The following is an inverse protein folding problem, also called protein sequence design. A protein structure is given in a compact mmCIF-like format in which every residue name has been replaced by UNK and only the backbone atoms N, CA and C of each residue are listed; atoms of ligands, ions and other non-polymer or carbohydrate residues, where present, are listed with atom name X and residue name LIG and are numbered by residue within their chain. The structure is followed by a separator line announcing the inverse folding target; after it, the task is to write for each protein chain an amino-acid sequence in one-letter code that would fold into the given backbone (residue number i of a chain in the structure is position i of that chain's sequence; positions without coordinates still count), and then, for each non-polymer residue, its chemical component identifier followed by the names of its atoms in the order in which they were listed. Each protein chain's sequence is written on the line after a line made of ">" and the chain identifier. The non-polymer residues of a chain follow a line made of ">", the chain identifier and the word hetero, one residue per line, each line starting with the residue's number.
data_IF_588094165247
#
_entry.id   IF_588094165247
#
_cell.length_a   1.000
_cell.length_b   1.000
_cell.length_c   1.000
_cell.angle_alpha   90.00
_cell.angle_beta   90.00
_cell.angle_gamma   90.00
#
_symmetry.space_group_name_H-M   'P 1'
#
loop_
_entity.id
_entity.type
_entity.pdbx_description
1 polymer ?
#
# COMPACT_ATOMS: atom_id res chain seq x y z
N UNK A 1 31.92 49.74 -8.07
CA UNK A 1 30.85 48.65 -8.82
C UNK A 1 30.47 48.70 -8.27
N UNK A 2 28.89 48.81 -8.02
CA UNK A 2 28.39 48.65 -6.32
C UNK A 2 27.19 48.00 -6.83
N UNK A 3 27.45 46.54 -6.46
CA UNK A 3 26.72 45.48 -6.50
C UNK A 3 25.04 45.77 -5.78
N UNK A 4 24.30 46.03 -6.53
CA UNK A 4 22.87 46.69 -5.84
C UNK A 4 22.47 44.80 -5.02
N UNK A 5 22.29 44.71 -3.95
CA UNK A 5 21.69 43.90 -2.96
C UNK A 5 20.32 44.01 -3.13
N UNK A 6 19.63 43.65 -4.40
CA UNK A 6 18.25 43.18 -5.01
C UNK A 6 17.73 43.06 -4.05
N UNK A 7 16.63 42.96 -3.10
CA UNK A 7 15.82 42.47 -1.82
C UNK A 7 14.98 41.51 -2.49
N UNK A 8 15.34 40.26 -2.16
CA UNK A 8 14.58 39.21 -2.42
C UNK A 8 13.05 38.79 -2.20
N UNK A 9 12.23 39.68 -2.81
CA UNK A 9 10.85 39.23 -2.83
C UNK A 9 10.78 38.10 -2.63
N UNK A 10 10.45 37.43 -1.42
CA UNK A 10 10.20 35.55 -1.63
C UNK A 10 8.47 35.68 -1.18
N UNK A 11 7.92 36.03 -1.97
CA UNK A 11 6.59 35.83 -2.50
C UNK A 11 6.26 34.46 -2.60
N UNK A 12 5.49 34.01 -0.67
CA UNK A 12 5.36 32.67 -0.59
C UNK A 12 3.99 32.34 -1.60
N UNK A 13 4.14 30.92 -1.96
CA UNK A 13 3.45 30.15 -2.78
C UNK A 13 2.33 30.09 -2.50
N UNK A 14 0.65 30.17 -3.21
CA UNK A 14 -0.41 30.22 -2.57
C UNK A 14 -0.48 28.90 -1.70
N UNK A 15 -0.05 27.73 -1.65
CA UNK A 15 0.13 27.26 -0.77
C UNK A 15 1.00 26.97 0.31
N UNK A 16 1.79 27.78 0.41
CA UNK A 16 2.59 28.37 1.52
C UNK A 16 2.15 29.43 2.23
N UNK A 17 1.30 30.77 1.78
CA UNK A 17 0.03 31.31 2.47
C UNK A 17 -0.86 30.76 3.26
N UNK A 18 -1.47 29.62 2.82
CA UNK A 18 -2.58 28.76 3.12
C UNK A 18 -1.92 27.60 4.76
N UNK A 19 -0.86 27.67 4.10
CA UNK A 19 -0.40 26.35 5.81
C UNK A 19 -0.22 27.78 6.51
N UNK A 20 0.82 28.87 5.95
CA UNK A 20 1.07 30.04 6.90
C UNK A 20 -0.01 30.28 7.85
N UNK A 21 -1.70 30.37 6.99
CA UNK A 21 -2.72 30.92 7.81
C UNK A 21 -3.41 30.06 9.25
N UNK A 22 -3.16 28.54 8.32
CA UNK A 22 -3.56 27.68 9.17
C UNK A 22 -2.57 27.78 10.29
N UNK A 23 -1.40 27.12 10.44
CA UNK A 23 -0.52 27.16 11.55
C UNK A 23 0.15 29.07 12.45
N UNK A 24 -0.78 29.50 11.97
CA UNK A 24 -1.39 31.18 12.39
C UNK A 24 -2.41 30.73 13.70
N UNK A 25 -3.33 30.23 12.68
CA UNK A 25 -4.34 29.61 13.78
C UNK A 25 -4.36 29.00 14.92
N UNK A 26 -3.10 28.01 14.80
CA UNK A 26 -2.83 27.03 15.97
C UNK A 26 -1.89 27.25 16.88
N UNK A 27 -0.79 27.99 16.71
CA UNK A 27 0.12 28.27 17.44
C UNK A 27 0.66 30.02 17.05
N UNK A 28 -0.38 30.75 17.56
CA UNK A 28 -0.47 32.35 17.24
C UNK A 28 0.93 33.14 17.61
N UNK A 29 2.08 32.54 18.49
CA UNK A 29 3.44 33.54 18.33
C UNK A 29 4.45 32.65 17.71
N UNK A 30 4.30 31.29 16.76
CA UNK A 30 5.20 30.67 16.89
C UNK A 30 4.98 30.05 14.91
N UNK A 31 4.58 31.00 14.33
CA UNK A 31 4.02 30.62 13.07
C UNK A 31 5.44 31.24 11.98
N UNK A 32 6.35 30.45 12.39
CA UNK A 32 7.46 30.82 11.20
C UNK A 32 7.19 30.78 9.72
N UNK A 33 7.08 32.16 9.31
CA UNK A 33 6.70 32.06 7.62
C UNK A 33 8.01 31.37 6.22
N UNK A 34 9.32 31.01 7.29
CA UNK A 34 10.37 30.17 7.16
C UNK A 34 10.09 28.95 7.15
N UNK A 35 8.97 28.59 7.94
CA UNK A 35 9.01 26.92 8.26
C UNK A 35 9.12 26.02 6.99
N UNK A 36 10.05 25.17 6.82
CA UNK A 36 9.84 24.05 5.55
C UNK A 36 8.99 23.31 6.10
N UNK A 37 7.80 22.96 5.53
CA UNK A 37 6.96 21.52 6.04
C UNK A 37 7.26 20.46 5.21
N UNK A 38 8.50 20.05 5.64
CA UNK A 38 9.02 18.88 4.90
C UNK A 38 8.00 17.30 5.03
N UNK A 39 7.15 17.68 5.90
CA UNK A 39 5.73 16.60 5.94
C UNK A 39 5.41 17.09 4.52
N UNK A 40 4.85 18.00 3.57
CA UNK A 40 4.23 18.33 2.63
C UNK A 40 4.96 17.97 1.38
N UNK A 41 3.53 17.26 1.11
CA UNK A 41 4.28 16.85 -0.34
C UNK A 41 4.60 17.80 -1.76
N UNK A 42 3.74 18.46 -1.50
CA UNK A 42 3.98 19.96 -2.63
C UNK A 42 5.15 20.60 -2.03
N UNK A 43 5.97 20.33 -0.96
CA UNK A 43 7.30 20.90 -1.37
C UNK A 43 8.07 19.98 -1.36
N UNK A 44 8.12 19.22 -1.61
CA UNK A 44 9.15 17.97 -2.47
C UNK A 44 8.86 17.98 -3.43
N UNK A 45 7.53 18.46 -4.47
CA UNK A 45 7.30 18.56 -5.82
C UNK A 45 7.94 19.30 -6.56
N UNK A 46 8.12 20.67 -5.47
CA UNK A 46 8.45 21.76 -6.22
C UNK A 46 10.61 21.72 -5.96
N UNK A 47 10.94 20.82 -4.71
CA UNK A 47 12.31 20.63 -5.52
C UNK A 47 12.93 19.77 -6.31
N UNK A 48 11.36 18.65 -6.53
CA UNK A 48 11.74 17.89 -8.40
C UNK A 48 11.81 18.83 -9.10
N UNK A 49 10.92 19.89 -9.18
CA UNK A 49 10.91 21.06 -10.64
C UNK A 49 11.78 21.88 -10.55
N UNK A 50 13.02 22.14 -9.38
CA UNK A 50 14.28 22.71 -9.29
C UNK A 50 15.59 21.79 -9.86
N UNK A 51 15.36 20.48 -8.85
CA UNK A 51 16.71 19.19 -9.07
C UNK A 51 15.68 17.90 -9.36
N UNK A 52 15.44 17.63 -10.64
CA UNK A 52 14.68 16.46 -10.85
C UNK A 52 15.02 14.86 -10.18
N UNK A 53 16.53 15.03 -9.70
CA UNK A 53 17.49 14.03 -9.51
C UNK A 53 17.41 14.15 -7.60
N UNK A 54 16.45 15.05 -7.01
CA UNK A 54 16.88 15.21 -5.97
C UNK A 54 16.29 14.01 -4.63
N UNK A 55 17.41 13.23 -4.21
CA UNK A 55 17.18 12.08 -4.13
C UNK A 55 16.36 11.77 -2.58
N UNK A 56 16.54 12.76 -1.48
CA UNK A 56 15.65 13.07 -1.01
C UNK A 56 13.81 13.24 -1.01
N UNK A 57 14.16 14.11 -1.94
CA UNK A 57 12.62 14.73 -1.86
C UNK A 57 11.96 13.10 -3.18
N UNK A 58 11.96 12.66 -3.79
CA UNK A 58 11.67 11.47 -4.57
C UNK A 58 11.58 10.25 -3.36
N UNK A 59 12.53 9.81 -2.82
CA UNK A 59 12.25 9.40 -1.14
C UNK A 59 10.96 9.78 -0.50
N UNK A 60 10.70 11.16 -0.32
CA UNK A 60 9.85 11.11 0.60
C UNK A 60 8.39 11.32 -0.26
N UNK A 61 8.22 11.37 -1.56
CA UNK A 61 7.16 11.72 -2.48
C UNK A 61 6.71 9.82 -2.38
N UNK A 62 7.50 9.17 -2.49
CA UNK A 62 7.53 7.45 -2.44
C UNK A 62 6.90 6.58 -1.65
N UNK A 63 7.46 7.44 -0.15
CA UNK A 63 6.50 7.33 1.09
C UNK A 63 5.58 7.59 1.50
N UNK A 64 4.68 9.04 0.96
CA UNK A 64 3.94 9.70 0.95
C UNK A 64 2.69 8.74 0.16
N UNK A 65 3.45 8.13 -1.07
CA UNK A 65 2.71 7.56 -2.09
C UNK A 65 2.05 6.13 -1.10
N UNK A 66 3.23 5.57 -0.78
CA UNK A 66 3.34 4.44 0.40
C UNK A 66 2.07 4.39 1.50
N UNK A 67 2.14 4.97 1.77
CA UNK A 67 0.88 5.86 3.09
C UNK A 67 0.02 5.69 2.58
N UNK A 68 -0.60 6.41 1.59
CA UNK A 68 -1.76 6.26 0.69
C UNK A 68 -2.07 4.89 -0.13
N UNK A 69 -1.08 3.74 -0.05
CA UNK A 69 -1.60 2.74 -0.75
C UNK A 69 -1.16 2.45 -2.22
N UNK A 70 -0.86 3.44 -2.90
CA UNK A 70 -0.13 3.50 -4.14
C UNK A 70 1.15 2.82 -4.22
N UNK A 71 1.39 1.76 -3.95
CA UNK A 71 2.73 0.16 -4.19
C UNK A 71 3.09 1.19 -5.42
N UNK A 72 2.55 1.30 -6.63
CA UNK A 72 3.27 1.32 -7.79
C UNK A 72 3.82 2.58 -7.75
N UNK A 73 3.03 3.87 -7.63
CA UNK A 73 3.82 5.34 -7.80
C UNK A 73 4.61 5.09 -6.85
N UNK A 74 4.68 4.26 -5.52
CA UNK A 74 5.92 4.43 -4.87
C UNK A 74 7.07 3.76 -4.85
N UNK A 75 6.87 2.33 -6.00
CA UNK A 75 7.98 1.93 -6.16
C UNK A 75 9.24 2.96 -7.27
N UNK A 76 8.01 3.23 -8.16
CA UNK A 76 8.97 4.44 -9.26
C UNK A 76 9.50 5.66 -8.84
N UNK A 77 9.06 6.31 -7.98
CA UNK A 77 9.78 6.86 -6.89
C UNK A 77 11.08 6.59 -6.16
N UNK A 78 11.05 5.47 -5.35
CA UNK A 78 12.24 4.83 -5.02
C UNK A 78 12.96 3.98 -5.94
N UNK A 79 12.93 3.75 -7.17
CA UNK A 79 13.71 3.51 -8.22
C UNK A 79 14.71 4.87 -8.60
N UNK A 80 13.77 5.61 -8.86
CA UNK A 80 14.42 7.31 -9.39
C UNK A 80 15.33 7.63 -8.12
N UNK A 81 14.97 7.43 -7.01
CA UNK A 81 16.09 7.79 -6.15
C UNK A 81 17.26 7.02 -5.89
N UNK A 82 16.87 5.55 -5.93
CA UNK A 82 18.26 4.83 -6.17
C UNK A 82 19.21 5.05 -7.32
N UNK A 83 18.10 5.20 -8.60
CA UNK A 83 19.03 5.63 -9.82
C UNK A 83 19.98 7.08 -9.41
N UNK A 84 19.56 8.20 -9.17
CA UNK A 84 20.14 9.00 -8.33
C UNK A 84 21.49 9.30 -7.83
N UNK A 85 20.96 8.22 -6.31
CA UNK A 85 22.16 8.17 -5.49
C UNK A 85 21.63 6.50 -5.24
N UNK A 86 22.79 5.85 -5.50
CA UNK A 86 22.53 4.26 -4.94
C UNK A 86 23.45 3.88 -3.64
N UNK A 87 23.97 4.97 -2.99
CA UNK A 87 24.21 4.83 -1.50
C UNK A 87 23.20 5.32 -1.11
N UNK A 88 22.24 5.92 -1.24
CA UNK A 88 21.16 6.79 -0.24
C UNK A 88 20.13 5.31 0.51
N UNK A 89 20.92 5.00 1.30
CA UNK A 89 19.95 3.87 2.29
C UNK A 89 19.13 3.30 2.63
N UNK A 90 18.31 4.92 2.89
CA UNK A 90 16.85 5.10 3.20
C UNK A 90 15.79 4.34 1.61
N UNK A 91 16.67 4.77 0.59
CA UNK A 91 15.40 4.51 -1.03
C UNK A 91 15.97 2.89 -0.88
N UNK A 92 17.29 2.36 -1.28
CA UNK A 92 17.44 1.06 -1.39
C UNK A 92 16.92 0.36 -0.04
N UNK A 93 16.30 0.45 1.24
CA UNK A 93 15.65 0.35 2.03
C UNK A 93 14.20 -0.20 1.99
N UNK A 94 13.79 0.97 1.46
CA UNK A 94 12.29 1.10 1.30
C UNK A 94 12.04 0.41 -0.07
N UNK A 95 12.56 0.17 -0.78
CA UNK A 95 12.45 -0.34 -2.28
C UNK A 95 12.57 -1.94 -1.95
N UNK A 96 13.53 -2.90 -0.95
CA UNK A 96 13.56 -4.12 -0.61
C UNK A 96 12.21 -4.00 0.17
N UNK A 97 11.88 -3.55 1.02
CA UNK A 97 10.49 -4.20 1.37
C UNK A 97 9.51 -3.88 0.96
N UNK A 98 9.41 -3.30 -0.01
CA UNK A 98 8.43 -2.76 -0.85
C UNK A 98 8.07 -4.30 -2.13
N UNK A 99 9.69 -4.52 -2.55
CA UNK A 99 9.56 -6.30 -2.97
C UNK A 99 8.98 -7.06 -2.38
N UNK A 100 9.60 -7.46 -1.33
CA UNK A 100 9.00 -8.34 0.10
C UNK A 100 7.44 -8.25 0.28
N UNK A 101 6.91 -7.18 0.55
CA UNK A 101 5.56 -7.18 0.49
C UNK A 101 4.81 -7.66 -0.84
N UNK A 102 5.24 -6.94 -1.80
CA UNK A 102 4.97 -7.66 -3.42
C UNK A 102 4.62 -9.13 -3.07
N UNK A 103 6.03 -9.99 -2.81
CA UNK A 103 6.19 -11.73 -2.81
C UNK A 103 5.25 -12.28 -1.98
N UNK A 104 5.19 -11.61 -0.42
CA UNK A 104 4.49 -11.75 0.64
C UNK A 104 2.86 -12.29 0.11
N UNK A 105 2.28 -10.78 -0.51
CA UNK A 105 1.13 -10.98 -1.41
C UNK A 105 0.80 -11.91 -2.71
N UNK A 106 1.59 -12.22 -3.05
CA UNK A 106 1.38 -13.13 -4.50
C UNK A 106 1.40 -14.54 -3.79
N UNK A 107 2.40 -14.64 -2.66
CA UNK A 107 2.49 -15.73 -1.88
C UNK A 107 0.98 -16.24 -1.43
N UNK A 108 0.57 -15.47 -0.20
CA UNK A 108 -0.69 -15.31 0.26
C UNK A 108 -1.31 -15.78 -0.87
N UNK A 109 -1.84 -15.08 -2.01
CA UNK A 109 -3.09 -15.15 -3.10
C UNK A 109 -2.74 -16.85 -3.65
N UNK A 110 -1.28 -17.22 -3.75
CA UNK A 110 -1.27 -18.94 -4.41
C UNK A 110 -1.97 -19.65 -3.64
N UNK A 111 -1.25 -19.33 -2.30
CA UNK A 111 -1.93 -20.55 -0.52
C UNK A 111 -3.84 -20.36 -0.68
N UNK A 112 -4.07 -19.15 -1.32
CA UNK A 112 -5.84 -19.13 -1.15
C UNK A 112 -6.47 -19.68 -2.20
N UNK A 113 -5.66 -19.22 -3.37
CA UNK A 113 -6.22 -20.56 -4.37
C UNK A 113 -5.74 -22.15 -4.44
N UNK A 114 -4.92 -21.93 -3.81
CA UNK A 114 -4.46 -23.73 -3.75
C UNK A 114 -5.63 -24.57 -2.76
N UNK A 115 -5.93 -23.66 -1.83
CA UNK A 115 -6.90 -23.90 -0.50
C UNK A 115 -8.35 -23.94 -1.56
N UNK A 116 -8.44 -22.69 -2.30
CA UNK A 116 -10.08 -22.80 -2.88
C UNK A 116 -10.26 -23.69 -4.01
N UNK A 117 -9.21 -23.74 -4.68
CA UNK A 117 -8.76 -24.84 -6.35
C UNK A 117 -8.53 -26.26 -5.55
N UNK A 118 -8.78 -26.57 -4.26
CA UNK A 118 -8.33 -27.85 -3.68
C UNK A 118 -10.07 -28.40 -3.71
N UNK A 119 -10.38 -29.62 -4.58
CA UNK A 119 -12.22 -29.80 -4.15
C UNK A 119 -12.03 -30.50 -2.77
N UNK A 120 -12.45 -29.56 -1.78
CA UNK A 120 -12.72 -29.63 -0.49
C UNK A 120 -13.67 -31.52 -0.68
N UNK A 121 -12.31 -32.77 -0.15
CA UNK A 121 -13.12 -33.87 0.01
C UNK A 121 -13.83 -33.58 1.06
N UNK A 122 -15.42 -33.43 0.49
CA UNK A 122 -16.88 -33.37 0.80
C UNK A 122 -16.38 -34.70 1.79
N UNK A 123 -16.21 -34.31 3.33
CA UNK A 123 -16.42 -35.54 3.96
C UNK A 123 -18.03 -35.50 4.10
N UNK A 124 -18.52 -37.20 3.69
CA UNK A 124 -19.84 -37.26 3.92
C UNK A 124 -20.49 -36.60 5.28
N UNK A 125 -21.39 -36.00 4.65
CA UNK A 125 -21.95 -36.01 6.41
C UNK A 125 -22.31 -36.61 6.98
N UNK A 126 -22.57 -36.96 8.34
CA UNK A 126 -23.13 -38.15 9.03
C UNK A 126 -24.41 -38.31 8.64
N UNK A 127 -25.19 -37.53 8.03
CA UNK A 127 -26.80 -37.39 7.95
C UNK A 127 -26.95 -37.57 6.54
N UNK A 128 -25.78 -37.56 5.33
CA UNK A 128 -25.52 -38.53 4.05
C UNK A 128 -25.42 -39.78 4.10
N UNK A 129 -24.42 -40.39 5.43
CA UNK A 129 -24.10 -41.79 5.61
C UNK A 129 -25.63 -42.44 6.24
N UNK A 130 -26.08 -41.82 7.04
CA UNK A 130 -27.30 -42.56 7.90
C UNK A 130 -28.59 -42.76 7.18
N UNK A 131 -28.63 -41.31 6.09
CA UNK A 131 -29.72 -41.46 5.42
C UNK A 131 -29.69 -43.08 3.82
N UNK A 132 -28.49 -42.93 3.78
CA UNK A 132 -27.55 -43.89 2.26
C UNK A 132 -28.17 -45.24 3.09
N UNK A 133 -28.07 -45.77 4.62
CA UNK A 133 -27.55 -46.84 5.10
C UNK A 133 -29.59 -47.17 5.11
N UNK A 134 -30.34 -46.06 6.15
CA UNK A 134 -31.52 -46.64 5.76
C UNK A 134 -32.25 -46.67 4.78
N UNK A 135 -32.60 -46.33 3.24
CA UNK A 135 -32.73 -46.81 2.02
C UNK A 135 -31.92 -48.29 1.26
N UNK A 136 -30.75 -48.56 2.23
CA UNK A 136 -30.87 -49.96 1.50
C UNK A 136 -31.85 -50.41 2.52
N UNK A 137 -31.53 -50.45 3.79
CA UNK A 137 -32.43 -51.84 4.53
C UNK A 137 -34.24 -50.88 4.26
N UNK A 138 -35.13 -50.08 3.67
CA UNK A 138 -35.82 -50.19 3.56
C UNK A 138 -36.03 -51.06 1.73
N UNK A 139 -35.53 -50.64 0.73
CA UNK A 139 -35.47 -51.95 -0.59
C UNK A 139 -34.73 -53.16 -0.07
N UNK A 140 -33.82 -53.48 0.81
CA UNK A 140 -34.00 -54.80 1.49
C UNK A 140 -35.53 -55.60 2.30
N UNK A 141 -36.08 -54.93 3.00
CA UNK A 141 -37.31 -55.00 3.80
C UNK A 141 -38.50 -55.50 3.08
N UNK A 142 -38.29 -54.42 1.63
CA UNK A 142 -39.59 -54.71 0.52
C UNK A 142 -39.38 -55.79 -0.15
N UNK A 143 -38.08 -56.09 -0.61
CA UNK A 143 -37.48 -56.87 -1.20
C UNK A 143 -37.90 -58.79 -0.57
N UNK A 144 -37.43 -58.81 0.76
CA UNK A 144 -37.75 -59.64 1.46
C UNK A 144 -39.43 -60.02 1.73
N UNK A 145 -40.12 -58.76 1.60
CA UNK A 145 -41.69 -58.78 1.85
C UNK A 145 -42.37 -59.23 0.52
N UNK A 146 -42.04 -59.09 -0.68
CA UNK A 146 -42.16 -59.55 -2.13
C UNK A 146 -41.85 -60.85 -2.24
N UNK A 147 -40.61 -61.66 -1.77
CA UNK A 147 -40.69 -63.02 -1.81
C UNK A 147 -40.89 -63.97 -0.70
N UNK A 148 -41.85 -63.12 0.23
CA UNK A 148 -42.72 -63.93 1.46
C UNK A 148 -44.07 -64.05 0.74
N UNK A 149 -44.53 -63.08 -0.38
CA UNK A 149 -45.96 -63.20 -0.86
C UNK A 149 -45.95 -64.44 -1.77
#
# INVERSE_FOLDING_TARGET
>A
MNIHTVPKRSYPSHTREKFYERTKRLFPGHANATYINTSDPAYYEKLLRANRTHVRALYELGRQYEKQGFWRKAADYYDRAVLADPCFEPAVGAKILLARRRQQKEHIEARTRAHTASPVRKKLSLIQMTSAVLLGYTLLATLAFVLLR
#
